data_IF_475936295113
#
_entry.id   IF_475936295113
#
_cell.length_a   1.000
_cell.length_b   1.000
_cell.length_c   1.000
_cell.angle_alpha   90.00
_cell.angle_beta   90.00
_cell.angle_gamma   90.00
#
_symmetry.space_group_name_H-M   'P 1'
#
loop_
_entity.id
_entity.type
_entity.pdbx_description
1 polymer ?
#
# COMPACT_ATOMS: atom_id res chain seq x y z
N UNK A 1 0.89 21.99 20.51
CA UNK A 1 0.08 20.71 20.85
C UNK A 1 1.51 19.88 20.24
N UNK A 2 1.76 18.55 20.62
CA UNK A 2 2.63 17.75 20.01
C UNK A 2 2.48 16.92 18.42
N UNK A 3 3.12 16.36 18.22
CA UNK A 3 2.94 15.52 16.56
C UNK A 3 2.46 14.08 17.06
N UNK A 4 1.65 13.93 16.19
CA UNK A 4 1.27 12.33 16.34
C UNK A 4 2.29 11.53 15.78
N UNK A 5 2.61 10.21 16.79
CA UNK A 5 3.26 9.80 16.74
C UNK A 5 3.82 9.19 15.15
N UNK A 6 4.87 8.65 15.05
CA UNK A 6 5.60 8.03 13.44
C UNK A 6 4.64 6.58 13.46
N UNK A 7 3.50 5.41 13.99
CA UNK A 7 3.32 4.33 13.63
C UNK A 7 1.57 4.48 13.54
N UNK A 8 1.39 6.16 14.32
CA UNK A 8 0.12 6.69 13.98
C UNK A 8 0.20 7.33 12.58
N UNK A 9 1.28 7.88 12.03
CA UNK A 9 1.40 8.62 10.50
C UNK A 9 1.24 7.21 9.63
N UNK A 10 2.04 6.64 9.90
CA UNK A 10 1.80 4.97 8.55
C UNK A 10 0.69 4.73 8.84
N UNK A 11 -0.07 4.41 10.11
CA UNK A 11 -1.69 3.93 10.06
C UNK A 11 -2.20 4.49 9.22
N UNK A 12 -2.54 5.84 9.55
CA UNK A 12 -3.16 6.85 8.76
C UNK A 12 -2.69 6.86 7.10
N UNK A 13 -1.62 6.62 6.54
CA UNK A 13 -1.02 6.51 5.50
C UNK A 13 -1.75 5.44 4.84
N UNK A 14 -1.49 4.20 5.36
CA UNK A 14 -2.29 2.93 4.82
C UNK A 14 -3.82 2.62 5.20
N UNK A 15 -4.36 3.76 5.61
CA UNK A 15 -5.88 3.93 5.56
C UNK A 15 -6.47 4.80 4.78
N UNK A 16 -5.71 6.01 3.98
CA UNK A 16 -6.14 6.53 3.00
C UNK A 16 -5.42 6.50 1.88
N UNK A 17 -4.30 6.55 1.77
CA UNK A 17 -3.30 6.36 0.26
C UNK A 17 -3.33 4.74 0.00
N UNK A 18 -3.12 3.83 1.11
CA UNK A 18 -3.37 2.41 0.77
C UNK A 18 -4.58 1.99 0.47
N UNK A 19 -5.67 2.77 0.60
CA UNK A 19 -6.97 2.60 0.48
C UNK A 19 -7.66 3.53 -0.64
N UNK A 20 -6.83 4.02 -1.73
CA UNK A 20 -7.87 4.81 -3.05
C UNK A 20 -7.94 5.85 -2.82
N UNK A 21 -7.40 6.59 -1.54
CA UNK A 21 -7.41 7.77 -1.39
C UNK A 21 -6.24 8.75 -1.33
N UNK A 22 -6.39 10.37 -1.22
CA UNK A 22 -5.76 11.04 -0.82
C UNK A 22 -5.22 11.36 0.69
N UNK A 23 -4.27 11.50 0.84
CA UNK A 23 -3.96 11.82 2.32
C UNK A 23 -3.63 13.39 2.56
N UNK A 24 -4.59 14.28 2.93
CA UNK A 24 -4.52 15.78 3.37
C UNK A 24 -4.03 15.63 4.57
N UNK A 25 -2.76 15.94 5.21
CA UNK A 25 -2.14 16.08 6.75
C UNK A 25 -2.15 17.55 6.90
N UNK A 26 -2.29 18.40 7.90
CA UNK A 26 -2.56 19.76 8.34
C UNK A 26 -1.47 19.63 9.17
N UNK A 27 -0.75 20.78 8.70
CA UNK A 27 0.75 21.44 9.46
C UNK A 27 0.57 22.91 9.91
N UNK A 28 -0.18 23.29 11.67
CA UNK A 28 -0.16 24.50 11.86
C UNK A 28 0.54 25.21 12.19
N UNK A 29 1.03 26.37 11.77
CA UNK A 29 2.33 27.36 12.10
C UNK A 29 1.90 27.36 13.67
N UNK A 30 3.12 28.05 14.41
CA UNK A 30 3.00 28.38 15.77
C UNK A 30 2.34 29.83 16.01
N UNK A 31 2.42 30.49 16.91
CA UNK A 31 1.92 31.99 17.16
C UNK A 31 3.17 32.86 16.50
N UNK A 32 4.29 32.67 16.36
CA UNK A 32 5.34 32.97 15.31
C UNK A 32 5.16 33.26 14.65
N UNK A 33 4.15 31.69 13.63
CA UNK A 33 3.97 31.67 12.02
C UNK A 33 5.03 30.85 11.16
N UNK A 34 5.58 30.31 12.26
CA UNK A 34 6.86 28.96 11.67
C UNK A 34 5.86 27.49 12.35
N UNK A 35 6.38 26.72 11.88
CA UNK A 35 6.41 24.94 11.78
C UNK A 35 7.10 24.79 12.98
N UNK A 36 6.66 24.12 13.98
CA UNK A 36 7.33 23.91 14.95
C UNK A 36 8.74 22.69 14.80
N UNK A 37 9.95 23.14 14.94
CA UNK A 37 10.83 22.03 14.40
C UNK A 37 10.75 20.90 14.84
N UNK A 38 9.57 20.14 15.93
CA UNK A 38 8.65 19.08 15.94
C UNK A 38 7.90 18.19 15.36
N UNK A 39 7.62 19.36 14.73
CA UNK A 39 6.46 19.04 13.68
C UNK A 39 7.51 18.42 12.21
N UNK A 40 8.19 19.53 11.90
CA UNK A 40 9.69 19.22 10.53
C UNK A 40 10.37 18.39 11.10
N UNK A 41 10.92 17.81 12.32
CA UNK A 41 11.48 16.76 12.52
C UNK A 41 10.21 15.24 12.11
N UNK A 42 9.27 15.13 12.89
CA UNK A 42 8.20 14.48 12.64
C UNK A 42 7.98 13.91 10.69
N UNK A 43 7.35 15.13 10.44
CA UNK A 43 7.36 14.85 8.57
C UNK A 43 8.85 14.33 8.37
N UNK A 44 9.78 14.30 8.63
CA UNK A 44 10.75 13.88 7.52
C UNK A 44 11.23 12.66 8.36
N UNK A 45 11.07 12.54 9.20
CA UNK A 45 10.97 10.81 9.98
C UNK A 45 10.15 10.12 8.77
N UNK A 46 8.53 10.65 9.03
CA UNK A 46 7.67 10.27 8.44
C UNK A 46 8.14 9.62 6.89
N UNK A 47 8.60 10.34 6.10
CA UNK A 47 9.11 10.89 4.95
C UNK A 47 10.27 9.30 4.54
N UNK A 48 11.11 9.68 5.23
CA UNK A 48 12.19 8.62 6.02
C UNK A 48 11.42 7.14 5.80
N UNK A 49 11.16 6.75 6.93
CA UNK A 49 10.07 6.11 6.79
C UNK A 49 9.03 4.85 5.54
N UNK A 50 8.47 5.76 4.97
CA UNK A 50 7.68 5.88 3.70
C UNK A 50 8.99 5.20 2.31
N UNK A 51 10.36 5.90 2.50
CA UNK A 51 11.07 5.74 1.59
C UNK A 51 12.50 4.36 2.03
N UNK A 52 12.37 3.91 3.36
CA UNK A 52 12.86 2.80 3.93
C UNK A 52 11.81 1.87 3.18
N UNK A 53 10.55 1.43 3.17
CA UNK A 53 9.56 0.56 3.25
C UNK A 53 9.05 0.48 1.26
N UNK A 54 9.76 1.63 1.02
CA UNK A 54 9.27 1.40 -0.44
C UNK A 54 10.37 1.31 -1.90
N UNK A 55 11.41 2.04 -1.21
CA UNK A 55 12.47 1.69 -2.07
C UNK A 55 12.79 0.61 -2.68
N UNK A 56 13.05 -0.61 -2.09
CA UNK A 56 12.94 -1.87 -2.72
C UNK A 56 11.47 -2.24 -2.89
N UNK A 57 11.47 -2.81 -3.89
CA UNK A 57 10.68 -3.77 -4.54
C UNK A 57 10.81 -4.89 -4.67
N UNK A 58 10.72 -5.91 -3.92
CA UNK A 58 11.05 -7.54 -4.30
C UNK A 58 10.19 -8.29 -5.40
N UNK A 59 9.12 -7.51 -5.77
CA UNK A 59 8.65 -7.96 -7.18
C UNK A 59 9.41 -7.68 -7.99
N UNK A 60 9.79 -6.75 -8.59
CA UNK A 60 10.90 -6.18 -9.70
C UNK A 60 11.73 -7.36 -10.26
N UNK A 61 12.33 -8.43 -9.27
CA UNK A 61 13.42 -9.33 -9.83
C UNK A 61 12.65 -10.35 -10.04
N UNK A 62 11.17 -10.58 -9.74
CA UNK A 62 10.36 -11.47 -9.76
C UNK A 62 10.06 -11.87 -11.29
N UNK A 63 10.21 -13.79 -11.64
CA UNK A 63 8.96 -13.89 -12.85
C UNK A 63 7.65 -13.66 -12.79
N UNK A 64 6.89 -12.69 -13.42
CA UNK A 64 5.39 -12.80 -13.24
C UNK A 64 4.95 -13.52 -14.33
N UNK A 65 3.78 -14.05 -14.29
CA UNK A 65 2.94 -14.45 -15.27
C UNK A 65 1.69 -14.23 -14.80
N UNK A 66 0.44 -14.04 -15.68
CA UNK A 66 -0.78 -13.59 -15.87
C UNK A 66 -1.57 -15.13 -16.84
N UNK A 67 -2.89 -15.37 -16.07
CA UNK A 67 -3.54 -16.38 -16.62
C UNK A 67 -4.17 -15.76 -17.85
N UNK A 68 -4.08 -14.54 -18.02
CA UNK A 68 -4.88 -13.80 -19.33
C UNK A 68 -3.87 -12.30 -19.36
N UNK A 69 -3.83 -11.92 -20.82
CA UNK A 69 -2.92 -10.79 -20.87
C UNK A 69 -3.26 -10.02 -22.21
N UNK A 70 -3.76 -8.59 -21.98
CA UNK A 70 -4.83 -7.52 -22.66
C UNK A 70 -3.59 -7.45 -23.89
N UNK A 71 -3.66 -7.16 -25.08
CA UNK A 71 -3.13 -6.74 -26.12
C UNK A 71 -3.14 -5.35 -26.12
N UNK A 72 -2.07 -3.78 -26.13
CA UNK A 72 -1.92 -3.19 -26.79
C UNK A 72 -2.64 -2.21 -26.88
N UNK A 73 -2.04 -0.28 -26.76
CA UNK A 73 -1.93 0.73 -25.68
C UNK A 73 -3.40 0.99 -25.98
N UNK A 74 -4.11 1.68 -24.67
CA UNK A 74 -5.35 2.23 -24.24
C UNK A 74 -5.53 2.45 -22.71
N UNK A 75 -5.64 3.81 -22.50
CA UNK A 75 -6.03 3.50 -21.04
C UNK A 75 -7.16 2.67 -20.43
N UNK A 76 -6.32 1.83 -20.22
CA UNK A 76 -7.84 0.78 -19.60
C UNK A 76 -8.22 1.15 -17.87
N UNK A 77 -7.69 2.07 -17.24
CA UNK A 77 -8.59 2.08 -16.25
C UNK A 77 -9.44 3.16 -16.20
N UNK A 78 -10.86 2.40 -16.23
CA UNK A 78 -11.87 3.19 -15.60
C UNK A 78 -13.13 2.45 -14.76
N UNK A 79 -13.77 2.80 -14.18
CA UNK A 79 -14.67 2.72 -13.13
C UNK A 79 -15.36 0.89 -13.17
N UNK A 80 -15.28 0.66 -15.07
CA UNK A 80 -16.01 -0.84 -15.33
C UNK A 80 -14.48 -1.90 -14.86
N UNK A 81 -13.54 -1.41 -14.63
CA UNK A 81 -12.56 -2.60 -14.78
C UNK A 81 -11.95 -2.47 -13.05
N UNK A 82 -12.98 -2.16 -12.21
CA UNK A 82 -13.10 -1.72 -10.58
C UNK A 82 -13.33 -3.58 -10.79
N UNK A 83 -11.76 -3.95 -9.58
CA UNK A 83 -11.89 -5.35 -9.03
C UNK A 83 -12.48 -4.71 -7.67
N UNK A 84 -13.68 -5.65 -7.46
CA UNK A 84 -14.50 -5.17 -5.99
C UNK A 84 -14.01 -6.42 -5.57
N UNK A 85 -13.52 -7.79 -5.43
CA UNK A 85 -12.83 -8.72 -4.69
C UNK A 85 -11.79 -9.36 -5.11
N UNK A 86 -10.58 -9.08 -4.17
CA UNK A 86 -9.36 -10.19 -4.10
C UNK A 86 -9.03 -10.82 -3.23
N UNK A 87 -7.67 -11.93 -3.46
CA UNK A 87 -7.36 -12.75 -2.44
C UNK A 87 -5.87 -12.67 -3.03
N UNK A 88 -4.62 -12.58 -1.67
CA UNK A 88 -3.36 -13.50 -1.64
C UNK A 88 -2.80 -13.93 -1.28
N UNK A 89 -2.11 -14.77 -1.74
CA UNK A 89 -1.65 -16.15 -1.06
C UNK A 89 -0.14 -16.00 -1.27
N UNK A 90 0.95 -16.76 -0.50
CA UNK A 90 2.22 -16.99 -0.42
C UNK A 90 2.58 -18.40 -0.48
N UNK A 91 2.67 -19.23 -1.41
CA UNK A 91 3.24 -19.94 -1.12
C UNK A 91 2.02 -20.88 -1.20
N UNK A 92 0.60 -20.75 -1.42
CA UNK A 92 -0.64 -21.42 -1.12
C UNK A 92 -1.41 -21.01 0.16
N UNK A 93 -0.45 -20.72 0.95
CA UNK A 93 -1.57 -20.11 2.14
C UNK A 93 -1.92 -18.52 1.36
N UNK A 94 -2.91 -18.34 2.03
CA UNK A 94 -3.68 -16.58 2.00
C UNK A 94 -3.34 -16.42 3.26
N UNK A 95 -2.96 -14.73 2.72
CA UNK A 95 -2.33 -14.11 3.61
C UNK A 95 -2.97 -12.62 3.90
N UNK A 96 -3.67 -12.20 2.78
CA UNK A 96 -4.61 -10.96 2.53
C UNK A 96 -5.88 -11.45 1.45
N UNK A 97 -7.10 -10.30 1.98
CA UNK A 97 -7.89 -10.51 1.25
C UNK A 97 -8.52 -9.12 1.20
N UNK A 98 -9.51 -8.30 0.09
CA UNK A 98 -9.30 -6.97 -0.20
C UNK A 98 -10.59 -7.08 -1.12
N UNK A 99 -11.61 -5.77 -0.96
CA UNK A 99 -12.15 -5.50 -2.09
C UNK A 99 -12.13 -4.66 -3.06
N UNK A 100 -12.01 -2.89 -2.90
CA UNK A 100 -11.44 -1.98 -4.20
C UNK A 100 -9.99 -2.15 -4.42
N UNK A 101 -9.27 -2.15 -5.27
CA UNK A 101 -7.97 -1.71 -5.33
C UNK A 101 -7.86 -0.59 -5.74
N UNK A 102 -8.37 0.28 -7.06
CA UNK A 102 -8.75 1.64 -7.10
C UNK A 102 -7.55 2.16 -8.18
N UNK A 103 -6.90 3.25 -7.84
CA UNK A 103 -5.31 4.13 -8.06
C UNK A 103 -4.36 3.45 -7.07
N UNK A 104 -4.36 2.72 -5.73
CA UNK A 104 -3.36 1.75 -4.92
C UNK A 104 -3.95 1.62 -3.62
N UNK A 105 -3.97 0.28 -3.72
CA UNK A 105 -3.96 -0.44 -2.79
C UNK A 105 -2.88 -0.93 -1.57
N UNK A 106 -2.77 -0.84 -0.66
CA UNK A 106 -1.52 -1.33 0.01
C UNK A 106 -2.08 -2.52 1.09
N UNK A 107 -1.78 -3.66 1.06
CA UNK A 107 -2.20 -4.44 2.20
C UNK A 107 -0.83 -4.53 3.36
N UNK A 108 -0.93 -4.35 4.22
CA UNK A 108 -0.25 -4.99 5.90
C UNK A 108 -0.56 -6.38 6.57
N UNK A 109 0.01 -7.27 6.26
CA UNK A 109 -0.29 -8.61 6.64
C UNK A 109 -0.71 -8.67 8.04
N UNK A 110 -1.75 -9.17 8.58
CA UNK A 110 -1.97 -9.68 10.11
C UNK A 110 -0.95 -10.33 10.54
N UNK A 111 -0.52 -11.37 10.21
CA UNK A 111 0.15 -12.16 10.72
C UNK A 111 1.99 -12.05 10.55
N UNK A 112 2.02 -10.34 10.13
CA UNK A 112 3.00 -10.04 9.85
C UNK A 112 4.42 -10.23 8.63
N UNK A 113 5.46 -10.18 9.31
CA UNK A 113 6.23 -10.52 7.94
C UNK A 113 6.17 -12.10 7.59
N UNK A 114 5.84 -12.20 6.34
CA UNK A 114 6.16 -13.74 5.47
C UNK A 114 6.79 -13.70 5.01
N UNK A 115 7.57 -14.71 4.63
CA UNK A 115 8.70 -15.39 3.89
C UNK A 115 8.12 -16.58 3.16
N UNK A 116 8.45 -16.38 1.66
CA UNK A 116 7.76 -17.72 0.62
C UNK A 116 8.56 -17.20 -0.45
N UNK A 117 8.30 -18.36 -1.90
CA UNK A 117 8.85 -18.30 -3.13
C UNK A 117 8.00 -17.94 -4.17
N UNK A 118 6.95 -17.84 -3.88
CA UNK A 118 5.64 -17.62 -4.80
C UNK A 118 4.74 -16.66 -4.37
N UNK A 119 4.29 -15.34 -4.78
CA UNK A 119 3.48 -14.59 -4.49
C UNK A 119 2.05 -15.23 -5.35
N UNK A 120 0.76 -15.25 -5.42
CA UNK A 120 -0.24 -15.08 -6.00
C UNK A 120 -1.48 -14.36 -5.67
N UNK A 121 -1.90 -13.29 -6.84
CA UNK A 121 -2.87 -12.46 -6.53
C UNK A 121 -3.93 -13.04 -7.25
N UNK A 122 -4.80 -13.18 -6.94
CA UNK A 122 -6.89 -13.69 -7.39
C UNK A 122 -7.46 -12.61 -7.52
N UNK A 123 -8.11 -11.88 -8.21
CA UNK A 123 -8.71 -11.50 -8.76
C UNK A 123 -10.03 -12.20 -8.49
N UNK A 124 -11.21 -12.20 -7.92
CA UNK A 124 -12.16 -12.84 -8.02
C UNK A 124 -13.66 -12.39 -8.08
N UNK A 125 -13.65 -10.86 -8.01
CA UNK A 125 -14.82 -10.40 -8.86
C UNK A 125 -14.35 -8.90 -9.34
N UNK A 126 -14.37 -8.36 -10.43
CA UNK A 126 -14.64 -7.00 -11.18
C UNK A 126 -15.90 -6.98 -11.81
N UNK A 127 -16.30 -5.32 -12.19
CA UNK A 127 -17.25 -5.01 -12.85
C UNK A 127 -16.92 -5.37 -14.66
N UNK A 128 -15.45 -5.66 -14.56
CA UNK A 128 -15.45 -5.57 -16.59
C UNK A 128 -13.78 -6.19 -16.44
N UNK A 129 -13.24 -6.59 -17.42
CA UNK A 129 -11.93 -7.11 -17.65
C UNK A 129 -10.96 -6.23 -16.87
N UNK A 130 -10.53 -6.65 -15.45
CA UNK A 130 -9.28 -5.90 -14.72
C UNK A 130 -8.35 -5.52 -15.32
N UNK A 131 -7.88 -4.38 -15.45
CA UNK A 131 -6.34 -4.47 -15.63
C UNK A 131 -5.72 -3.58 -13.96
N UNK A 132 -4.62 -4.02 -14.57
CA UNK A 132 -3.58 -3.88 -12.98
C UNK A 132 -2.33 -3.29 -13.62
N UNK A 133 -2.19 -1.85 -12.86
CA UNK A 133 -0.82 -1.23 -14.05
C UNK A 133 0.72 -1.84 -13.39
N UNK A 134 0.22 -2.54 -11.57
CA UNK A 134 1.60 -2.55 -11.19
C UNK A 134 1.22 -3.01 -9.64
N UNK A 135 2.18 -4.31 -9.78
CA UNK A 135 2.21 -4.84 -7.78
C UNK A 135 3.66 -4.53 -7.71
N UNK A 136 3.80 -4.56 -6.16
CA UNK A 136 4.59 -4.20 -5.62
C UNK A 136 4.86 -4.97 -4.56
N UNK A 137 6.06 -6.02 -3.86
CA UNK A 137 6.24 -6.79 -2.88
C UNK A 137 7.25 -5.57 -1.72
N UNK A 138 7.21 -5.29 -0.93
CA UNK A 138 7.80 -4.58 -0.12
C UNK A 138 8.24 -4.95 1.71
N UNK A 139 9.03 -4.76 2.53
CA UNK A 139 9.65 -5.44 3.62
C UNK A 139 9.21 -3.83 4.53
N UNK A 140 8.20 -3.85 5.07
CA UNK A 140 8.02 -2.66 6.63
C UNK A 140 8.61 -3.32 7.71
N UNK A 141 9.80 -2.70 7.83
CA UNK A 141 10.33 -3.19 9.32
C UNK A 141 9.67 -2.24 10.57
N UNK A 142 8.97 -1.00 10.22
CA UNK A 142 7.62 -0.59 11.41
C UNK A 142 6.63 -1.38 11.33
N UNK A 143 6.16 -2.39 10.70
CA UNK A 143 5.20 -3.14 11.12
C UNK A 143 5.19 -4.61 12.17
N UNK A 144 4.66 -4.28 13.34
CA UNK A 144 4.68 -4.70 14.32
C UNK A 144 2.86 -5.43 14.78
N UNK A 145 2.70 -6.40 13.63
CA UNK A 145 1.20 -6.20 14.56
C UNK A 145 1.57 -7.08 15.58
N UNK A 146 0.52 -6.69 16.55
CA UNK A 146 -0.02 -7.50 17.92
C UNK A 146 -0.68 -8.59 17.44
N UNK A 147 -0.35 -9.61 18.05
CA UNK A 147 -0.81 -11.05 17.84
C UNK A 147 -1.83 -10.88 18.52
N UNK A 148 -3.51 -11.07 17.71
CA UNK A 148 -4.53 -11.09 18.25
C UNK A 148 -4.47 -12.57 18.98
#
# INVERSE_FOLDING_TARGET
QSPRKLSDLLKIYYNSVGRNCVLLLNVPPNTTGLISANDIQRLKEFKSALDTIFTKNLAQTCSVKASSVRGGKGSGFGPESVIWKHEIYVDGKRVATGTTVGYKKLHRLEDGVVTGRSVRIRVIGSRGIPLISSVGLHYDPFWRPTAR
#
